data_IF_309925250494
#
_entry.id   IF_309925250494
#
_cell.length_a   1.000
_cell.length_b   1.000
_cell.length_c   1.000
_cell.angle_alpha   90.00
_cell.angle_beta   90.00
_cell.angle_gamma   90.00
#
_symmetry.space_group_name_H-M   'P 1'
#
loop_
_entity.id
_entity.type
_entity.pdbx_description
1 polymer ?
#
# COMPACT_ATOMS: atom_id res chain seq x y z
N UNK A 1 -2.14 -1.84 0.13
CA UNK A 1 -1.08 -1.07 1.53
C UNK A 1 -1.88 0.47 1.74
N UNK A 2 -1.64 1.39 2.68
CA UNK A 2 -2.27 2.70 2.51
C UNK A 2 -2.06 3.56 1.09
N UNK A 3 -0.93 3.22 0.75
CA UNK A 3 -0.49 4.66 -0.19
C UNK A 3 -2.05 4.23 -1.55
N UNK A 4 -1.76 3.27 -1.85
CA UNK A 4 -2.83 2.49 -2.59
C UNK A 4 -4.33 2.61 -2.31
N UNK A 5 -4.80 2.35 -1.40
CA UNK A 5 -6.00 2.82 -0.43
C UNK A 5 -6.38 4.05 -0.59
N UNK A 6 -5.32 5.03 -0.13
CA UNK A 6 -5.73 7.32 0.00
C UNK A 6 -5.36 7.33 -1.53
N UNK A 7 -4.76 6.78 -2.39
CA UNK A 7 -4.88 7.02 -3.64
C UNK A 7 -6.53 6.51 -4.71
N UNK A 8 -6.91 5.27 -3.90
CA UNK A 8 -8.32 5.00 -4.47
C UNK A 8 -8.78 5.86 -3.74
N UNK A 9 -8.84 6.29 -2.62
CA UNK A 9 -9.91 6.48 -2.21
C UNK A 9 -10.40 8.18 -2.66
N UNK A 10 -9.20 8.72 -2.93
CA UNK A 10 -9.34 10.18 -3.53
C UNK A 10 -9.54 10.14 -5.08
N UNK A 11 -9.11 9.17 -6.06
CA UNK A 11 -10.42 9.15 -7.36
C UNK A 11 -11.29 9.19 -7.19
N UNK A 12 -12.32 7.83 -5.89
CA UNK A 12 -13.57 7.90 -5.82
C UNK A 12 -14.16 8.85 -5.80
N UNK A 13 -13.52 9.89 -4.44
CA UNK A 13 -13.81 11.09 -4.39
C UNK A 13 -14.32 12.15 -5.09
N UNK A 14 -13.09 12.14 -5.89
CA UNK A 14 -13.09 13.16 -7.11
C UNK A 14 -13.88 13.23 -8.40
N UNK A 15 -13.80 11.48 -8.72
CA UNK A 15 -15.07 10.99 -10.33
C UNK A 15 -15.95 11.11 -9.52
N UNK A 16 -16.99 10.91 -8.48
CA UNK A 16 -18.25 11.21 -7.79
C UNK A 16 -18.29 12.52 -7.65
N UNK A 17 -17.30 13.49 -7.67
CA UNK A 17 -17.53 14.75 -8.09
C UNK A 17 -18.07 14.89 -8.99
N UNK A 18 -16.79 14.81 -10.28
CA UNK A 18 -17.40 15.13 -11.76
C UNK A 18 -18.20 14.71 -12.13
N UNK A 19 -19.35 13.63 -11.94
CA UNK A 19 -20.31 13.48 -11.63
C UNK A 19 -20.43 11.71 -12.89
N UNK A 20 -19.34 10.95 -12.79
CA UNK A 20 -19.39 9.59 -12.76
C UNK A 20 -20.27 9.00 -12.11
N UNK A 21 -20.63 7.84 -12.70
CA UNK A 21 -21.85 7.71 -11.97
C UNK A 21 -21.49 6.31 -12.03
N UNK A 22 -20.73 5.61 -12.56
CA UNK A 22 -20.20 4.04 -12.52
C UNK A 22 -18.84 3.94 -12.39
N UNK A 23 -18.65 3.84 -10.97
CA UNK A 23 -17.21 3.99 -10.74
C UNK A 23 -17.22 2.88 -9.45
N UNK A 24 -16.11 1.90 -9.65
CA UNK A 24 -15.78 0.62 -8.73
C UNK A 24 -14.34 0.86 -8.36
N UNK A 25 -13.77 0.15 -6.93
CA UNK A 25 -12.60 -0.13 -6.86
C UNK A 25 -12.64 -1.56 -6.51
N UNK A 26 -11.35 -2.11 -7.15
CA UNK A 26 -10.80 -3.35 -6.92
C UNK A 26 -9.78 -3.13 -5.94
N UNK A 27 -9.40 -4.22 -4.94
CA UNK A 27 -8.82 -4.17 -3.89
C UNK A 27 -8.50 -5.54 -4.16
N UNK A 28 -6.68 -5.86 -4.70
CA UNK A 28 -6.62 -7.44 -4.82
C UNK A 28 -6.05 -8.10 -3.36
N UNK A 29 -6.40 -9.11 -2.88
CA UNK A 29 -6.06 -9.72 -1.67
C UNK A 29 -4.86 -10.64 -1.67
N UNK A 30 -4.01 -9.69 -1.03
CA UNK A 30 -2.56 -10.58 -1.17
C UNK A 30 -2.06 -12.23 -0.96
N UNK A 31 -3.04 -12.73 -0.82
CA UNK A 31 -3.68 -14.30 -0.11
C UNK A 31 -3.77 -15.06 -1.28
N UNK A 32 -4.73 -14.32 -2.21
CA UNK A 32 -5.34 -14.99 -3.31
C UNK A 32 -4.62 -14.37 -4.48
N UNK A 33 -4.42 -13.16 -4.56
CA UNK A 33 -4.19 -12.30 -6.02
C UNK A 33 -2.95 -11.75 -5.94
N UNK A 34 -2.29 -12.13 -4.92
CA UNK A 34 -0.65 -11.34 -4.49
C UNK A 34 -0.75 -9.62 -4.94
N UNK A 35 0.18 -9.67 -5.10
CA UNK A 35 0.39 -7.61 -5.17
C UNK A 35 0.12 -6.95 -6.87
N UNK A 36 -0.18 -6.62 -6.33
CA UNK A 36 -0.52 -5.07 -7.60
C UNK A 36 -1.41 -6.09 -9.03
N UNK A 37 -1.36 -5.64 -9.76
CA UNK A 37 -2.02 -5.89 -11.06
C UNK A 37 -2.01 -7.21 -11.52
N UNK A 38 -2.75 -8.22 -11.65
CA UNK A 38 -2.71 -9.71 -11.92
C UNK A 38 -3.61 -10.04 -13.03
N UNK A 39 -3.73 -11.27 -13.85
CA UNK A 39 -4.35 -11.37 -14.84
C UNK A 39 -5.67 -11.73 -14.14
N UNK A 40 -6.11 -12.18 -13.34
CA UNK A 40 -6.97 -13.18 -12.60
C UNK A 40 -7.69 -11.24 -11.87
N UNK A 41 -7.14 -10.59 -11.79
CA UNK A 41 -7.56 -9.28 -11.32
C UNK A 41 -7.84 -8.46 -12.62
N UNK A 42 -7.61 -8.53 -13.31
CA UNK A 42 -8.59 -8.41 -14.69
C UNK A 42 -9.56 -8.90 -15.16
N UNK A 43 -9.67 -10.27 -14.99
CA UNK A 43 -11.00 -11.49 -14.84
C UNK A 43 -12.20 -11.05 -14.18
N UNK A 44 -11.58 -10.42 -12.73
CA UNK A 44 -12.72 -9.91 -11.84
C UNK A 44 -13.22 -8.61 -12.30
N UNK A 45 -12.45 -7.30 -12.55
CA UNK A 45 -12.86 -6.51 -13.28
C UNK A 45 -13.77 -6.42 -14.69
N UNK A 46 -13.19 -7.09 -15.44
CA UNK A 46 -14.07 -7.59 -16.23
C UNK A 46 -15.53 -7.91 -15.93
N UNK A 47 -15.27 -8.80 -14.95
CA UNK A 47 -17.07 -9.37 -14.89
C UNK A 47 -17.64 -8.10 -13.89
N UNK A 48 -17.09 -7.07 -13.36
CA UNK A 48 -17.90 -6.11 -12.99
C UNK A 48 -18.30 -5.25 -14.32
N UNK A 49 -17.88 -5.76 -15.22
CA UNK A 49 -18.29 -4.56 -17.05
C UNK A 49 -17.80 -3.39 -16.68
N UNK A 50 -16.73 -3.58 -16.41
CA UNK A 50 -15.73 -1.87 -17.00
C UNK A 50 -15.16 -1.58 -17.94
N UNK A 51 -15.51 -0.57 -18.81
CA UNK A 51 -14.13 -0.43 -19.92
C UNK A 51 -13.00 0.25 -19.72
N UNK A 52 -12.94 0.79 -18.59
CA UNK A 52 -12.03 1.37 -18.00
C UNK A 52 -11.17 1.00 -17.07
N UNK A 53 -9.97 0.15 -16.74
CA UNK A 53 -8.63 0.52 -15.55
C UNK A 53 -8.54 1.38 -15.38
N UNK A 54 -8.37 2.34 -13.92
CA UNK A 54 -7.44 3.15 -14.11
C UNK A 54 -6.36 2.44 -12.39
N UNK A 55 -5.80 2.17 -12.58
CA UNK A 55 -4.40 1.86 -11.49
C UNK A 55 -4.12 2.80 -10.81
N UNK A 56 -3.86 2.58 -9.40
CA UNK A 56 -3.31 3.47 -8.33
C UNK A 56 -2.52 2.51 -7.90
N UNK A 57 -1.15 4.04 -7.71
CA UNK A 57 -0.15 2.74 -6.51
C UNK A 57 1.04 1.76 -7.61
N UNK A 58 0.14 0.90 -8.86
CA UNK A 58 1.15 -0.01 -9.37
C UNK A 58 1.04 0.28 -10.72
N UNK A 59 1.43 -0.52 -11.64
CA UNK A 59 1.15 -0.68 -13.16
C UNK A 59 1.66 -0.20 -13.84
N UNK A 60 3.05 0.40 -13.62
CA UNK A 60 4.43 0.54 -14.57
C UNK A 60 4.91 -0.67 -15.18
N UNK A 61 4.84 -1.91 -14.02
CA UNK A 61 5.92 -2.84 -14.87
C UNK A 61 4.51 -3.83 -14.95
N UNK A 62 2.89 -3.71 -15.67
CA UNK A 62 2.15 -5.14 -15.33
C UNK A 62 2.05 -5.29 -16.43
N UNK A 63 3.14 -5.16 -17.90
CA UNK A 63 3.50 -4.90 -19.36
C UNK A 63 2.16 -6.08 -19.73
N UNK A 64 1.93 -7.98 -19.01
CA UNK A 64 1.09 -8.51 -19.82
C UNK A 64 -0.54 -8.47 -19.35
N UNK A 65 0.06 -7.69 -18.11
CA UNK A 65 -1.74 -7.68 -17.71
C UNK A 65 -2.44 -6.50 -18.37
N UNK A 66 -1.92 -5.74 -18.52
CA UNK A 66 -2.07 -4.41 -19.34
C UNK A 66 -2.79 -5.07 -20.97
N UNK A 67 -1.66 -5.71 -21.71
CA UNK A 67 -2.01 -6.35 -22.62
C UNK A 67 -3.72 -7.16 -22.53
N UNK A 68 -3.45 -7.99 -21.91
CA UNK A 68 -4.53 -9.02 -21.57
C UNK A 68 -6.01 -8.24 -20.98
N UNK A 69 -5.96 -7.16 -21.01
CA UNK A 69 -7.16 -6.11 -20.51
C UNK A 69 -7.44 -5.71 -21.67
N UNK A 70 -6.31 -5.09 -22.60
CA UNK A 70 -6.58 -4.48 -23.87
C UNK A 70 -7.26 -5.79 -24.81
N UNK A 71 -7.06 -6.84 -24.81
CA UNK A 71 -7.25 -8.05 -25.66
C UNK A 71 -8.66 -8.33 -25.04
N UNK A 72 -9.50 -8.13 -23.90
CA UNK A 72 -10.74 -7.82 -23.63
C UNK A 72 -11.27 -6.82 -23.65
N UNK A 73 -10.92 -5.88 -24.66
CA UNK A 73 -11.62 -4.32 -25.02
C UNK A 73 -11.40 -3.54 -23.70
N UNK A 74 -10.66 -4.05 -22.72
CA UNK A 74 -10.90 -2.81 -21.27
C UNK A 74 -9.29 -1.56 -21.07
N UNK A 75 -9.82 -0.82 -21.76
CA UNK A 75 -8.85 0.28 -21.61
C UNK A 75 -7.75 0.74 -20.02
N UNK A 76 -6.61 1.09 -20.34
CA UNK A 76 -5.99 0.86 -18.95
C UNK A 76 -5.32 2.21 -18.93
N UNK A 77 -5.13 3.22 -17.93
CA UNK A 77 -4.86 4.55 -17.21
C UNK A 77 -3.83 3.75 -16.33
N UNK A 78 -2.96 3.71 -16.10
CA UNK A 78 -1.64 3.65 -15.33
C UNK A 78 -1.62 5.10 -14.48
N UNK A 79 -1.52 4.90 -13.37
CA UNK A 79 -0.91 5.74 -12.22
C UNK A 79 -0.14 5.31 -10.96
N UNK A 80 0.97 5.62 -11.29
CA UNK A 80 2.01 4.70 -10.33
C UNK A 80 3.16 5.53 -9.73
N UNK A 81 4.03 5.46 -8.97
CA UNK A 81 5.15 5.92 -8.53
C UNK A 81 6.26 5.02 -8.13
N UNK A 82 6.15 3.41 -8.77
CA UNK A 82 7.50 2.92 -8.29
C UNK A 82 8.10 2.99 -10.00
N UNK A 83 9.45 2.00 -9.09
CA UNK A 83 10.10 2.05 -10.54
C UNK A 83 9.93 1.73 -12.14
N UNK A 84 10.68 1.95 -13.00
CA UNK A 84 9.85 2.10 -14.44
C UNK A 84 10.72 0.77 -14.98
N UNK A 85 10.48 0.11 -16.20
CA UNK A 85 10.93 -0.10 -17.54
C UNK A 85 11.24 0.43 -18.36
N UNK A 86 11.85 0.04 -19.25
CA UNK A 86 13.11 1.10 -20.15
C UNK A 86 11.46 1.68 -20.96
N UNK A 87 11.11 0.88 -21.59
CA UNK A 87 9.36 1.45 -22.54
C UNK A 87 8.21 1.48 -21.11
N UNK A 88 7.58 2.35 -21.32
CA UNK A 88 6.29 2.22 -20.61
C UNK A 88 5.27 0.80 -20.79
N UNK A 89 4.25 0.96 -20.09
CA UNK A 89 3.16 -0.51 -20.47
C UNK A 89 2.52 0.30 -21.48
N UNK A 90 1.70 -0.81 -22.20
CA UNK A 90 1.57 -0.27 -23.25
C UNK A 90 -0.01 -0.30 -23.03
N UNK A 91 -0.21 0.62 -22.21
CA UNK A 91 -1.57 1.42 -21.35
C UNK A 91 -2.03 2.71 -22.17
N UNK A 92 -3.46 2.64 -22.39
CA UNK A 92 -3.96 4.49 -23.19
C UNK A 92 -3.07 5.38 -22.93
N UNK A 93 -2.88 5.24 -21.23
CA UNK A 93 -1.77 6.81 -20.28
C UNK A 93 -1.27 5.94 -19.69
N UNK A 94 -0.01 6.48 -19.02
CA UNK A 94 0.71 6.20 -17.96
C UNK A 94 1.33 7.30 -17.12
N UNK A 95 0.73 7.28 -16.30
CA UNK A 95 1.49 8.86 -15.44
C UNK A 95 2.36 8.02 -14.55
N UNK A 96 3.81 8.62 -14.15
CA UNK A 96 4.63 8.05 -13.28
C UNK A 96 5.75 9.02 -13.32
N UNK A 97 6.13 9.93 -12.36
CA UNK A 97 7.24 10.70 -12.38
C UNK A 97 8.45 10.17 -12.41
N UNK A 98 8.58 9.41 -12.43
CA UNK A 98 10.04 8.46 -12.87
C UNK A 98 10.20 7.63 -14.24
N UNK A 99 9.34 7.93 -15.02
CA UNK A 99 9.59 7.35 -16.39
C UNK A 99 10.35 8.36 -16.89
N UNK A 100 11.17 7.79 -17.92
CA UNK A 100 12.40 8.71 -18.93
C UNK A 100 11.86 9.29 -19.44
N UNK A 101 12.32 10.48 -19.84
CA UNK A 101 11.81 11.60 -20.46
C UNK A 101 10.86 12.51 -19.76
N UNK A 102 10.19 12.23 -18.95
CA UNK A 102 9.33 12.90 -17.79
C UNK A 102 9.58 14.38 -17.47
N UNK A 103 8.88 15.32 -17.35
CA UNK A 103 9.40 16.85 -16.87
C UNK A 103 9.08 17.07 -16.00
N UNK A 104 7.81 16.39 -15.26
CA UNK A 104 7.34 16.59 -13.64
C UNK A 104 8.90 16.86 -12.92
N UNK A 105 8.59 17.84 -12.08
CA UNK A 105 10.25 18.07 -11.29
C UNK A 105 10.60 17.85 -10.31
N UNK A 106 9.64 17.10 -9.46
CA UNK A 106 9.26 16.43 -8.52
C UNK A 106 9.43 14.74 -8.50
N UNK A 107 10.16 13.72 -8.17
CA UNK A 107 9.65 12.36 -8.46
C UNK A 107 9.59 11.19 -7.70
N UNK A 108 9.63 11.97 -6.01
CA UNK A 108 9.73 11.23 -5.18
C UNK A 108 7.90 11.23 -4.13
N UNK A 109 7.12 11.52 -5.42
CA UNK A 109 5.29 11.41 -5.10
C UNK A 109 5.24 10.11 -4.87
N UNK A 110 4.50 9.97 -3.98
CA UNK A 110 3.83 8.77 -3.60
C UNK A 110 2.66 8.50 -4.56
N UNK A 111 1.64 7.34 -4.35
CA UNK A 111 0.93 7.01 -5.29
C UNK A 111 -0.40 7.79 -4.86
N UNK A 112 -0.91 8.28 -3.66
CA UNK A 112 -1.69 8.77 -3.76
C UNK A 112 -1.28 10.21 -3.92
N UNK A 113 0.13 10.99 -3.87
CA UNK A 113 0.05 12.10 -4.75
C UNK A 113 0.17 12.10 -6.05
N UNK A 114 -0.02 11.32 -6.66
CA UNK A 114 0.12 10.86 -8.31
C UNK A 114 -0.86 10.84 -8.66
N UNK A 115 -2.33 10.29 -7.70
CA UNK A 115 -3.39 10.34 -7.81
C UNK A 115 -3.90 11.61 -7.91
N UNK A 116 -3.91 12.27 -6.71
CA UNK A 116 -3.65 14.58 -6.62
C UNK A 116 -3.74 14.95 -7.48
N UNK A 117 -2.40 14.67 -8.63
CA UNK A 117 -2.33 15.23 -9.68
C UNK A 117 -3.10 14.92 -10.57
N UNK A 118 -3.25 13.06 -11.14
CA UNK A 118 -4.78 13.48 -11.99
C UNK A 118 -5.75 14.39 -11.40
N UNK A 119 -5.91 14.26 -10.75
CA UNK A 119 -7.35 14.80 -10.06
C UNK A 119 -7.30 16.90 -10.39
N UNK A 120 -5.93 16.99 -10.26
CA UNK A 120 -6.07 18.61 -10.26
C UNK A 120 -5.64 18.61 -11.88
N UNK A 121 -5.12 17.83 -12.87
CA UNK A 121 -5.17 17.90 -14.20
C UNK A 121 -6.89 17.97 -14.71
N UNK A 122 -7.55 16.96 -14.23
CA UNK A 122 -8.84 16.59 -14.76
C UNK A 122 -9.80 17.65 -14.21
N UNK A 123 -9.37 18.32 -13.43
CA UNK A 123 -10.44 19.82 -13.16
C UNK A 123 -10.29 20.97 -13.70
N UNK A 124 -8.65 21.11 -14.68
CA UNK A 124 -8.91 21.65 -15.86
C UNK A 124 -10.01 21.27 -17.25
N UNK A 125 -10.34 20.32 -17.50
CA UNK A 125 -10.36 19.69 -18.05
C UNK A 125 -12.10 19.20 -18.37
N UNK A 126 -12.88 19.04 -17.08
CA UNK A 126 -13.56 18.27 -16.42
C UNK A 126 -14.76 19.32 -15.70
N UNK A 127 -15.87 19.73 -15.86
CA UNK A 127 -16.80 20.48 -15.06
C UNK A 127 -17.11 19.57 -13.69
N UNK A 128 -17.50 19.78 -12.67
CA UNK A 128 -18.19 19.41 -11.45
C UNK A 128 -17.39 19.18 -9.99
N UNK A 129 -16.14 19.52 -10.29
CA UNK A 129 -15.00 19.12 -9.29
C UNK A 129 -15.35 20.88 -8.85
N UNK A 130 -15.87 21.21 -7.74
CA UNK A 130 -15.65 22.41 -7.22
C UNK A 130 -13.78 23.48 -7.13
N UNK A 131 -14.10 25.23 -6.73
CA UNK A 131 -13.07 25.56 -7.20
C UNK A 131 -12.29 24.85 -5.81
N UNK A 132 -10.82 24.41 -5.69
CA UNK A 132 -10.32 24.25 -4.48
C UNK A 132 -10.71 23.43 -3.66
N UNK A 133 -11.90 22.34 -3.90
CA UNK A 133 -12.18 21.09 -3.45
C UNK A 133 -11.43 20.32 -3.40
N UNK A 134 -10.59 20.02 -4.43
CA UNK A 134 -9.21 18.83 -4.36
C UNK A 134 -8.49 19.08 -3.36
N UNK A 135 -8.12 20.49 -2.74
CA UNK A 135 -7.68 20.60 -1.16
C UNK A 135 -7.81 19.64 0.23
N UNK A 136 -9.54 19.50 0.11
CA UNK A 136 -9.84 18.65 0.91
C UNK A 136 -9.07 17.41 1.28
N UNK A 137 -8.85 16.72 -0.60
CA UNK A 137 -8.29 15.07 -0.45
C UNK A 137 -6.73 15.58 0.08
N UNK A 138 -6.03 16.26 0.11
CA UNK A 138 -4.79 16.32 1.07
C UNK A 138 -4.55 15.38 2.47
N UNK A 139 -5.54 15.61 3.18
CA UNK A 139 -5.25 14.63 4.07
C UNK A 139 -5.28 13.02 3.86
N UNK A 140 -6.17 12.62 2.74
CA UNK A 140 -5.64 10.92 2.13
C UNK A 140 -4.30 11.12 1.84
N UNK A 141 -3.73 12.51 0.94
CA UNK A 141 -2.41 12.63 0.08
C UNK A 141 -1.47 12.62 1.45
N UNK A 142 -1.88 13.04 2.47
CA UNK A 142 -0.85 13.03 3.49
C UNK A 142 -0.42 11.76 4.63
N UNK A 143 -1.51 11.07 4.30
CA UNK A 143 -1.84 9.65 4.80
C UNK A 143 -0.98 8.85 3.59
N UNK A 144 -1.26 8.50 2.60
CA UNK A 144 -0.26 8.07 2.06
C UNK A 144 1.12 8.48 1.80
N UNK A 145 1.53 9.68 1.52
CA UNK A 145 2.71 10.54 1.52
C UNK A 145 3.53 9.70 2.96
N UNK A 146 2.70 10.02 3.89
CA UNK A 146 3.60 9.20 5.40
C UNK A 146 3.67 7.77 5.62
N UNK A 147 3.21 7.11 5.20
CA UNK A 147 2.58 5.72 5.20
C UNK A 147 3.69 5.39 4.51
N UNK A 148 3.90 5.41 3.29
CA UNK A 148 4.93 4.90 2.18
C UNK A 148 6.28 5.25 2.41
N UNK A 149 6.37 5.94 3.58
CA UNK A 149 7.78 6.71 3.65
C UNK A 149 8.78 7.13 2.64
N UNK A 150 7.86 8.01 1.54
CA UNK A 150 8.70 8.51 0.67
C UNK A 150 9.50 10.19 1.57
N UNK A 151 10.38 10.46 1.13
CA UNK A 151 11.05 11.78 1.16
C UNK A 151 10.08 12.67 1.13
N UNK A 152 10.30 13.34 2.61
CA UNK A 152 9.37 14.53 3.04
C UNK A 152 10.07 15.90 2.92
N UNK A 153 10.28 15.78 1.50
CA UNK A 153 11.13 17.19 0.96
C UNK A 153 10.05 17.96 -0.50
N UNK A 154 10.56 19.04 -0.57
CA UNK A 154 9.80 20.16 -1.51
C UNK A 154 7.88 19.64 -1.40
N UNK A 155 7.34 19.01 -2.45
CA UNK A 155 5.93 18.98 -2.92
C UNK A 155 5.45 17.74 -1.55
N UNK A 156 5.89 16.98 -1.41
CA UNK A 156 5.60 15.50 -0.07
C UNK A 156 5.64 16.34 0.93
N UNK A 157 6.48 17.41 1.46
CA UNK A 157 6.74 18.35 2.90
C UNK A 157 5.21 19.21 3.05
N UNK A 158 5.04 19.66 1.55
CA UNK A 158 4.32 21.02 1.75
C UNK A 158 2.76 19.92 1.44
N UNK A 159 2.56 19.03 1.25
CA UNK A 159 1.35 18.59 1.12
C UNK A 159 0.63 17.31 2.42
N UNK A 160 1.84 16.80 3.03
CA UNK A 160 2.17 16.45 4.25
C UNK A 160 1.66 18.01 5.41
N UNK A 161 2.23 18.65 4.96
CA UNK A 161 2.15 19.86 6.18
C UNK A 161 0.17 20.17 6.25
N UNK A 162 -0.33 20.65 4.61
CA UNK A 162 -1.51 21.44 4.73
C UNK A 162 -2.60 19.88 4.72
N UNK A 163 -1.74 18.37 4.47
CA UNK A 163 -2.90 17.37 4.70
C UNK A 163 -3.35 17.38 6.10
N UNK A 164 -2.26 17.84 6.98
CA UNK A 164 -2.45 17.48 8.65
C UNK A 164 -3.48 18.36 9.06
N UNK A 165 -3.12 20.07 8.79
CA UNK A 165 -3.98 20.83 8.74
C UNK A 165 -5.90 20.65 7.97
N UNK A 166 -5.87 19.86 6.94
CA UNK A 166 -7.08 19.30 6.55
C UNK A 166 -7.46 18.18 7.26
N UNK A 167 -7.13 17.55 8.04
CA UNK A 167 -7.26 16.33 8.88
C UNK A 167 -7.84 16.73 10.28
N UNK A 168 -7.17 18.18 10.83
CA UNK A 168 -7.86 18.94 11.65
C UNK A 168 -8.99 19.32 11.64
N UNK A 169 -9.28 19.28 10.30
CA UNK A 169 -11.02 19.75 10.19
C UNK A 169 -11.99 18.72 9.98
N UNK A 170 -11.57 17.31 10.67
CA UNK A 170 -12.18 16.36 10.62
C UNK A 170 -13.45 16.54 9.59
N UNK A 171 -13.59 16.64 8.30
CA UNK A 171 -14.56 16.60 7.37
C UNK A 171 -14.72 14.98 6.61
N UNK A 172 -13.82 14.08 7.13
CA UNK A 172 -13.71 12.66 6.32
C UNK A 172 -14.46 11.99 8.02
N UNK A 173 -15.79 11.99 7.92
CA UNK A 173 -15.99 10.73 9.17
C UNK A 173 -15.16 9.66 9.72
N UNK A 174 -14.65 8.47 8.18
CA UNK A 174 -13.77 7.46 8.68
C UNK A 174 -12.60 7.70 9.49
N UNK A 175 -11.81 9.03 8.88
CA UNK A 175 -10.84 9.49 9.60
C UNK A 175 -10.81 9.91 11.03
N UNK A 176 -11.59 10.62 11.39
CA UNK A 176 -12.28 11.09 12.40
C UNK A 176 -12.22 10.07 13.09
N UNK A 177 -13.22 8.76 12.96
CA UNK A 177 -13.55 7.93 13.88
C UNK A 177 -12.36 7.24 13.86
N UNK A 178 -11.29 6.96 13.19
CA UNK A 178 -9.87 5.74 13.31
C UNK A 178 -9.34 6.81 13.97
N UNK A 179 -8.99 8.17 13.77
CA UNK A 179 -8.58 8.82 15.11
C UNK A 179 -8.42 8.87 16.95
N UNK A 180 -10.22 8.96 16.82
CA UNK A 180 -11.13 8.96 18.13
C UNK A 180 -10.40 7.66 18.40
N UNK A 181 -11.00 6.23 17.61
CA UNK A 181 -10.02 4.58 18.55
C UNK A 181 -8.91 4.67 18.28
N UNK A 182 -7.95 5.69 17.96
CA UNK A 182 -6.53 5.69 18.18
C UNK A 182 -6.28 6.01 19.26
N UNK A 183 -7.18 6.96 20.01
CA UNK A 183 -6.99 8.11 20.94
C UNK A 183 -6.34 9.63 20.43
N UNK A 184 -6.18 9.33 19.31
CA UNK A 184 -5.53 10.80 19.07
C UNK A 184 -6.37 11.90 19.06
N UNK A 185 -5.24 13.18 19.62
CA UNK A 185 -6.20 14.36 19.84
C UNK A 185 -6.11 14.84 18.64
N UNK A 186 -7.27 15.28 17.80
CA UNK A 186 -7.17 16.05 16.73
C UNK A 186 -6.41 17.23 16.34
N UNK A 187 -6.13 17.96 17.59
CA UNK A 187 -5.29 19.29 17.50
C UNK A 187 -3.49 19.08 17.45
N UNK A 188 -3.06 17.67 18.25
CA UNK A 188 -2.14 17.32 18.51
C UNK A 188 -1.72 16.67 17.84
N UNK A 189 -2.29 15.99 16.18
CA UNK A 189 -1.94 15.07 15.31
C UNK A 189 -1.01 15.86 13.82
N UNK A 190 -0.44 14.70 13.64
CA UNK A 190 1.22 15.31 13.48
C UNK A 190 1.47 13.55 12.29
N UNK A 191 2.86 13.91 11.53
CA UNK A 191 3.21 12.63 10.67
C UNK A 191 3.42 11.69 11.39
N UNK A 192 3.78 11.70 13.19
CA UNK A 192 4.20 10.29 13.94
C UNK A 192 2.79 9.86 14.02
N UNK A 193 1.68 10.55 13.79
CA UNK A 193 -0.04 9.42 14.24
C UNK A 193 -0.24 9.04 13.35
N UNK A 194 -0.24 9.87 11.64
CA UNK A 194 -0.53 8.71 10.53
C UNK A 194 0.49 7.64 10.23
N UNK A 195 2.07 7.60 10.40
CA UNK A 195 2.81 6.57 10.28
C UNK A 195 2.56 5.05 11.23
N UNK A 196 2.54 5.69 12.53
CA UNK A 196 2.88 4.31 13.75
C UNK A 196 1.41 4.72 14.40
N UNK A 197 0.59 5.36 14.55
CA UNK A 197 -0.90 5.48 14.76
C UNK A 197 -1.85 5.11 14.21
N UNK A 198 -2.58 5.76 12.57
CA UNK A 198 -3.39 5.41 12.01
C UNK A 198 -2.92 4.25 10.93
N UNK A 199 -2.19 4.49 10.27
CA UNK A 199 -1.05 3.60 9.81
C UNK A 199 -1.43 2.19 10.11
N UNK A 200 -0.57 1.53 10.77
CA UNK A 200 -0.86 0.32 11.72
C UNK A 200 -2.29 -0.63 11.72
N UNK A 201 -3.19 0.18 12.10
CA UNK A 201 -4.28 -0.25 12.07
C UNK A 201 -4.74 -0.32 10.59
N UNK A 202 -4.88 0.37 9.73
CA UNK A 202 -5.17 0.27 8.56
C UNK A 202 -4.54 -0.96 7.60
N UNK A 203 -3.42 -1.33 8.10
CA UNK A 203 -2.37 -2.43 7.39
C UNK A 203 -2.58 -3.47 7.82
N UNK A 204 -3.32 -3.62 9.34
CA UNK A 204 -3.67 -4.73 9.81
C UNK A 204 -4.67 -5.30 9.12
N UNK A 205 -5.67 -4.99 8.46
CA UNK A 205 -7.35 -5.54 7.40
C UNK A 205 -5.97 -6.47 6.63
N UNK A 206 -5.73 -6.01 5.51
CA UNK A 206 -4.83 -6.61 4.46
C UNK A 206 -3.56 -7.23 4.85
N UNK A 207 -3.28 -7.90 6.02
CA UNK A 207 -2.37 -8.45 6.66
C UNK A 207 -2.79 -9.81 7.19
N UNK A 208 -4.20 -9.61 7.84
CA UNK A 208 -5.07 -10.28 8.22
C UNK A 208 -6.28 -11.10 7.57
N UNK A 209 -6.89 -10.48 6.56
CA UNK A 209 -8.60 -10.72 6.16
C UNK A 209 -8.18 -10.01 4.93
N UNK A 210 -8.48 -8.52 4.78
CA UNK A 210 -8.89 -7.86 3.80
C UNK A 210 -8.72 -6.76 3.66
N UNK A 211 -8.15 -5.69 2.97
CA UNK A 211 -8.04 -4.42 2.89
C UNK A 211 -9.32 -3.85 2.62
N UNK A 212 -10.17 -4.06 2.22
CA UNK A 212 -11.39 -3.38 2.02
C UNK A 212 -12.00 -2.59 3.01
N UNK A 213 -11.57 -3.40 4.45
CA UNK A 213 -11.83 -2.61 5.40
C UNK A 213 -11.31 -1.16 5.76
N UNK A 214 -10.17 -1.10 5.67
CA UNK A 214 -9.67 0.47 5.39
C UNK A 214 -10.49 1.08 4.74
N UNK A 215 -10.60 0.75 2.89
CA UNK A 215 -10.97 1.59 2.38
C UNK A 215 -12.75 1.70 2.32
N UNK A 216 -13.42 1.03 2.99
CA UNK A 216 -14.73 1.14 3.56
C UNK A 216 -14.73 2.48 4.66
N UNK A 217 -13.59 2.34 5.51
CA UNK A 217 -13.41 3.38 6.68
C UNK A 217 -13.16 4.79 5.76
N UNK A 218 -12.38 4.84 4.84
CA UNK A 218 -11.98 6.30 4.26
C UNK A 218 -12.56 6.34 3.55
N UNK A 219 -14.17 5.45 2.94
CA UNK A 219 -14.71 6.10 1.86
C UNK A 219 -16.49 6.52 2.11
N UNK A 220 -16.62 6.03 4.13
CA UNK A 220 -17.63 6.05 4.72
C UNK A 220 -18.09 7.50 4.79
N UNK A 221 -19.59 7.50 4.49
CA UNK A 221 -20.77 8.74 4.06
C UNK A 221 -20.56 9.11 5.82
N UNK A 222 -20.98 8.08 6.44
CA UNK A 222 -21.85 9.11 7.77
C UNK A 222 -20.86 8.15 9.35
N UNK A 223 -21.26 8.68 10.12
CA UNK A 223 -20.52 8.78 11.31
C UNK A 223 -20.35 7.37 11.85
N UNK A 224 -21.60 6.48 11.96
CA UNK A 224 -21.89 5.02 12.34
C UNK A 224 -21.31 4.17 11.44
N UNK A 225 -20.90 4.14 9.84
CA UNK A 225 -20.27 3.08 8.92
C UNK A 225 -18.75 3.44 9.74
N UNK A 226 -18.37 4.68 9.52
CA UNK A 226 -17.01 4.82 9.95
C UNK A 226 -16.59 4.26 11.27
N UNK A 227 -17.19 4.57 12.17
CA UNK A 227 -17.30 4.22 13.85
C UNK A 227 -16.97 2.50 13.58
N UNK A 228 -17.85 2.14 12.95
CA UNK A 228 -17.89 0.36 13.04
C UNK A 228 -16.57 -0.20 12.13
N UNK A 229 -16.68 0.39 11.07
CA UNK A 229 -14.97 0.15 10.27
C UNK A 229 -13.43 0.35 11.00
N UNK A 230 -13.68 1.52 12.14
CA UNK A 230 -12.68 1.78 12.51
C UNK A 230 -12.54 1.04 13.43
N UNK A 231 -13.57 0.81 14.23
CA UNK A 231 -13.66 -0.42 15.62
C UNK A 231 -12.75 -1.90 14.70
N UNK A 232 -13.32 -1.94 13.68
CA UNK A 232 -12.74 -3.32 12.95
C UNK A 232 -11.16 -3.44 12.48
N UNK A 233 -10.91 -2.46 12.03
CA UNK A 233 -9.82 -2.04 12.20
C UNK A 233 -8.84 -2.01 13.40
N UNK A 234 -9.43 -1.66 14.39
CA UNK A 234 -8.76 -1.73 15.75
C UNK A 234 -8.71 -3.14 16.39
N UNK A 235 -9.47 -3.82 16.31
CA UNK A 235 -9.70 -5.23 16.85
C UNK A 235 -8.44 -5.91 16.14
N UNK A 236 -8.48 -6.02 14.59
CA UNK A 236 -7.35 -6.14 13.60
C UNK A 236 -6.05 -6.09 13.89
N UNK A 237 -5.83 -5.06 14.40
CA UNK A 237 -4.90 -4.32 14.50
C UNK A 237 -3.97 -4.90 16.28
N UNK A 238 -4.85 -5.26 17.00
CA UNK A 238 -4.43 -5.69 18.09
C UNK A 238 -4.64 -7.38 18.11
N UNK A 239 -5.20 -8.01 17.49
CA UNK A 239 -4.89 -9.71 16.66
C UNK A 239 -3.12 -9.76 15.85
N UNK A 240 -2.88 -8.73 14.99
CA UNK A 240 -1.97 -8.68 14.47
C UNK A 240 -0.92 -8.45 15.23
N UNK A 241 -0.95 -7.56 16.19
CA UNK A 241 0.19 -7.70 17.34
C UNK A 241 0.56 -8.51 18.23
N UNK A 242 -0.59 -9.62 18.59
CA UNK A 242 -0.19 -10.59 19.35
C UNK A 242 -0.19 -11.64 18.55
N UNK A 243 -0.38 -11.99 17.18
CA UNK A 243 0.18 -12.59 16.32
C UNK A 243 1.80 -12.86 15.79
N UNK A 244 1.91 -11.24 15.79
CA UNK A 244 3.48 -10.61 15.38
C UNK A 244 4.33 -10.97 16.90
N UNK A 245 3.93 -10.50 17.93
CA UNK A 245 4.77 -10.67 19.39
C UNK A 245 4.67 -12.36 19.39
N UNK A 246 3.75 -13.27 19.40
CA UNK A 246 4.21 -14.63 19.43
C UNK A 246 5.03 -15.39 18.71
N UNK A 247 5.21 -14.76 17.10
CA UNK A 247 6.11 -15.30 15.76
C UNK A 247 7.13 -14.86 16.86
N UNK A 248 7.42 -13.65 17.42
CA UNK A 248 8.78 -12.94 17.39
C UNK A 248 9.18 -14.07 18.31
N UNK A 249 8.56 -14.20 19.24
CA UNK A 249 9.38 -15.02 20.52
C UNK A 249 9.55 -15.99 19.86
N UNK A 250 8.83 -16.99 19.46
CA UNK A 250 9.28 -18.33 18.48
C UNK A 250 10.42 -18.03 18.00
N UNK A 251 10.56 -17.27 16.95
CA UNK A 251 11.77 -17.40 15.97
C UNK A 251 13.00 -16.49 16.52
N UNK A 252 12.81 -15.81 18.02
CA UNK A 252 13.67 -15.74 18.79
C UNK A 252 14.59 -16.69 19.48
N UNK A 253 14.03 -17.50 19.89
CA UNK A 253 14.31 -18.63 20.17
C UNK A 253 14.86 -20.09 19.42
N UNK A 254 14.63 -19.54 18.13
CA UNK A 254 15.48 -20.09 17.00
C UNK A 254 16.66 -19.67 16.69
N UNK A 255 16.71 -18.23 16.63
CA UNK A 255 18.15 -16.85 16.17
C UNK A 255 18.67 -17.55 17.26
N UNK A 256 18.23 -17.26 18.75
CA UNK A 256 19.41 -17.56 20.16
C UNK A 256 19.99 -19.16 19.99
N UNK A 257 20.02 -20.04 19.01
CA UNK A 257 20.74 -21.16 19.02
C UNK A 257 21.89 -20.82 17.59
N UNK A 258 21.10 -19.77 16.78
CA UNK A 258 22.36 -19.59 15.17
C UNK A 258 23.72 -18.58 15.47
N UNK A 259 24.04 -19.17 17.31
CA UNK A 259 25.21 -17.44 17.48
C UNK A 259 26.08 -17.23 16.39
N UNK A 260 26.40 -18.50 16.07
CA UNK A 260 27.65 -18.27 15.10
C UNK A 260 27.48 -18.25 13.52
N UNK A 261 26.24 -18.19 13.14
CA UNK A 261 25.81 -17.99 11.45
C UNK A 261 25.78 -16.49 11.21
N UNK A 262 25.76 -16.08 9.76
CA UNK A 262 26.19 -14.82 9.34
C UNK A 262 24.83 -14.29 9.37
N UNK A 263 23.84 -15.79 8.67
CA UNK A 263 22.12 -15.16 8.52
C UNK A 263 21.55 -15.71 9.34
N UNK A 264 20.32 -15.43 9.98
CA UNK A 264 19.36 -15.47 10.12
C UNK A 264 18.30 -16.46 8.93
N UNK A 265 18.05 -17.89 9.54
CA UNK A 265 17.04 -18.31 8.66
C UNK A 265 16.08 -18.98 9.37
N UNK A 266 14.89 -18.87 10.06
CA UNK A 266 14.34 -19.19 11.07
C UNK A 266 12.68 -19.31 10.38
N UNK A 267 12.09 -20.87 10.68
CA UNK A 267 11.00 -21.18 10.28
C UNK A 267 9.94 -22.02 10.56
N UNK A 268 8.74 -22.01 10.43
CA UNK A 268 7.79 -22.76 11.10
C UNK A 268 6.05 -22.60 10.39
N UNK A 269 5.77 -23.94 10.66
CA UNK A 269 4.60 -24.32 9.60
C UNK A 269 2.85 -23.13 10.02
N UNK A 270 3.17 -22.62 11.28
CA UNK A 270 1.81 -22.16 11.69
C UNK A 270 2.07 -20.71 11.90
N UNK A 271 3.05 -19.67 11.12
CA UNK A 271 3.09 -18.30 11.24
C UNK A 271 2.68 -18.25 10.15
N UNK A 272 2.19 -16.94 10.16
CA UNK A 272 1.33 -15.83 9.24
C UNK A 272 1.96 -15.42 8.37
N UNK A 273 1.44 -15.60 7.03
CA UNK A 273 1.89 -14.94 6.21
C UNK A 273 2.60 -13.32 6.17
N UNK A 274 1.50 -12.69 6.16
CA UNK A 274 0.53 -11.60 6.36
C UNK A 274 1.58 -10.73 7.21
N UNK A 275 2.38 -11.64 8.45
CA UNK A 275 2.64 -10.75 9.59
C UNK A 275 4.55 -11.41 9.57
N UNK A 276 4.69 -12.05 8.80
CA UNK A 276 6.37 -12.91 9.24
C UNK A 276 7.28 -11.43 8.67
N UNK A 277 6.88 -10.66 7.43
CA UNK A 277 8.00 -9.53 7.39
C UNK A 277 7.93 -8.54 8.30
N UNK A 278 7.20 -8.04 8.89
CA UNK A 278 6.93 -7.33 10.40
C UNK A 278 7.75 -7.86 11.01
N UNK A 279 7.96 -9.13 11.89
CA UNK A 279 8.94 -9.82 12.09
C UNK A 279 10.24 -10.08 11.68
N UNK A 280 10.50 -10.47 10.96
CA UNK A 280 11.92 -10.48 9.90
C UNK A 280 12.63 -8.82 10.74
N UNK A 281 11.47 -7.56 10.27
CA UNK A 281 12.80 -6.45 10.27
C UNK A 281 12.98 -6.19 11.66
N UNK A 282 12.02 -6.63 13.02
CA UNK A 282 12.43 -6.80 14.46
C UNK A 282 13.70 -7.39 14.69
N UNK A 283 13.55 -8.72 14.04
CA UNK A 283 14.88 -9.64 14.09
C UNK A 283 16.23 -9.13 13.61
N UNK A 284 15.82 -8.48 12.40
CA UNK A 284 17.33 -7.55 12.11
C UNK A 284 17.63 -6.66 12.85
N UNK A 285 16.66 -5.68 13.44
CA UNK A 285 16.95 -4.79 14.38
C UNK A 285 17.51 -5.08 15.53
N UNK A 286 17.50 -6.48 16.24
CA UNK A 286 17.57 -7.31 17.25
C UNK A 286 19.25 -7.76 17.07
N UNK A 287 19.14 -8.86 15.98
CA UNK A 287 20.27 -9.18 16.05
C UNK A 287 21.52 -8.85 15.16
N UNK A 288 21.30 -7.95 14.05
CA UNK A 288 22.11 -7.02 13.35
C UNK A 288 22.68 -8.14 12.03
N UNK A 289 21.68 -8.77 11.98
CA UNK A 289 22.25 -9.54 10.62
C UNK A 289 20.76 -9.86 9.65
N UNK A 290 21.43 -10.65 8.67
CA UNK A 290 20.24 -10.95 7.88
C UNK A 290 19.53 -11.72 8.23
N UNK A 291 18.27 -11.47 7.70
CA UNK A 291 17.01 -12.75 8.23
C UNK A 291 15.91 -13.14 7.14
N UNK A 292 16.06 -14.35 7.04
CA UNK A 292 15.05 -14.91 6.21
C UNK A 292 13.89 -15.63 7.45
N UNK A 293 13.10 -15.40 7.11
CA UNK A 293 11.52 -15.36 7.83
C UNK A 293 10.57 -16.67 7.19
N UNK A 294 10.29 -17.87 7.12
CA UNK A 294 9.56 -18.54 6.41
C UNK A 294 8.38 -19.23 7.04
N UNK A 295 7.21 -18.91 6.48
CA UNK A 295 5.68 -19.62 7.10
C UNK A 295 5.40 -21.08 6.15
N UNK A 296 5.62 -21.57 6.93
CA UNK A 296 5.17 -23.30 6.09
C UNK A 296 3.54 -23.20 5.88
N UNK A 297 3.15 -24.21 4.13
CA UNK A 297 1.36 -23.85 4.60
C UNK A 297 1.47 -25.18 3.79
N UNK A 298 1.11 -26.55 4.03
CA UNK A 298 0.77 -27.55 3.87
C UNK A 298 2.60 -27.86 2.59
N UNK A 299 2.53 -28.14 1.59
CA UNK A 299 3.46 -28.65 0.77
C UNK A 299 4.65 -26.76 0.11
N UNK A 300 3.30 -25.96 0.37
CA UNK A 300 3.95 -24.80 -0.10
C UNK A 300 4.84 -23.77 0.98
N UNK A 301 5.76 -22.88 1.21
CA UNK A 301 6.44 -22.04 1.50
C UNK A 301 6.73 -21.03 1.69
N UNK A 302 6.28 -20.12 2.12
CA UNK A 302 6.47 -18.30 1.71
C UNK A 302 6.84 -17.95 3.27
N UNK A 303 8.61 -17.08 2.03
CA UNK A 303 9.51 -16.01 3.14
C UNK A 303 9.29 -15.04 2.81
N UNK A 304 9.29 -14.15 3.73
CA UNK A 304 10.21 -12.64 4.06
C UNK A 304 11.57 -12.76 4.08
N UNK A 305 12.51 -11.78 3.39
CA UNK A 305 13.84 -11.51 4.22
C UNK A 305 13.79 -10.25 4.08
N UNK A 306 15.37 -9.54 5.11
CA UNK A 306 15.37 -8.28 5.10
C UNK A 306 16.41 -8.77 5.29
N UNK A 307 17.53 -7.20 4.67
CA UNK A 307 18.59 -7.39 4.56
C UNK A 307 19.71 -6.71 5.37
N UNK A 308 20.95 -6.85 6.00
CA UNK A 308 21.43 -5.94 7.02
C UNK A 308 22.92 -5.48 6.49
N UNK A 309 23.57 -4.37 6.16
CA UNK A 309 24.77 -4.23 6.53
C UNK A 309 24.67 -4.13 4.98
N UNK A 310 25.51 -4.60 3.88
CA UNK A 310 25.76 -4.66 2.66
C UNK A 310 25.31 -5.90 2.48
N UNK A 311 24.82 -6.67 2.70
CA UNK A 311 24.01 -7.92 2.29
C UNK A 311 22.79 -7.73 1.49
N UNK A 312 22.73 -8.01 0.44
CA UNK A 312 21.21 -8.01 -0.38
C UNK A 312 20.29 -8.96 0.01
N UNK A 313 19.47 -9.10 0.38
CA UNK A 313 18.38 -10.52 0.17
C UNK A 313 17.51 -10.66 -1.03
N UNK A 314 17.51 -9.15 -1.68
CA UNK A 314 16.74 -9.94 -2.95
C UNK A 314 18.11 -10.74 -4.11
N UNK A 315 19.09 -10.72 -3.73
CA UNK A 315 20.57 -11.34 -4.74
C UNK A 315 20.15 -12.39 -4.18
N UNK A 316 20.41 -12.71 -3.00
CA UNK A 316 20.72 -13.87 -2.06
C UNK A 316 18.78 -14.90 -2.49
N UNK A 317 17.85 -14.00 -2.72
CA UNK A 317 16.22 -14.96 -3.22
C UNK A 317 16.74 -15.18 -4.58
N UNK A 318 17.62 -14.45 -5.74
CA UNK A 318 17.60 -14.31 -7.17
C UNK A 318 19.05 -15.64 -7.38
N UNK A 319 19.83 -15.78 -6.80
CA UNK A 319 21.06 -16.53 -6.33
C UNK A 319 19.94 -18.24 -6.18
N UNK A 320 18.63 -18.53 -5.69
CA UNK A 320 18.49 -19.39 -5.28
C UNK A 320 17.20 -19.95 -6.27
N UNK A 321 16.87 -19.14 -7.66
CA UNK A 321 15.61 -19.56 -8.86
C UNK A 321 15.72 -20.45 -8.73
N UNK A 322 16.65 -21.68 -8.98
CA UNK A 322 16.21 -23.13 -9.04
C UNK A 322 15.47 -23.73 -7.99
N UNK A 323 15.24 -22.95 -7.04
CA UNK A 323 14.80 -23.95 -5.37
C UNK A 323 13.52 -22.57 -5.58
N UNK A 324 13.21 -21.70 -5.78
CA UNK A 324 12.29 -20.93 -5.57
C UNK A 324 10.94 -20.76 -6.58
N UNK A 325 9.58 -21.12 -6.33
CA UNK A 325 9.04 -20.73 -7.33
C UNK A 325 8.48 -19.81 -7.84
N UNK A 326 8.90 -18.73 -6.53
CA UNK A 326 8.57 -17.20 -6.97
C UNK A 326 9.06 -16.48 -5.44
N UNK A 327 10.19 -15.28 -6.51
CA UNK A 327 10.60 -14.71 -5.53
C UNK A 327 11.03 -13.45 -5.74
N UNK A 328 11.01 -12.08 -5.36
CA UNK A 328 11.46 -10.80 -6.16
C UNK A 328 11.93 -9.94 -4.69
N UNK A 329 12.38 -9.00 -4.69
CA UNK A 329 12.61 -8.22 -4.00
C UNK A 329 13.23 -6.17 -4.00
N UNK A 330 13.87 -5.75 -3.32
CA UNK A 330 14.91 -4.82 -3.86
C UNK A 330 15.71 -4.92 -2.47
N UNK A 331 17.15 -4.31 -2.53
CA UNK A 331 18.23 -4.44 -1.85
C UNK A 331 17.82 -4.67 -0.19
N UNK A 332 16.73 -3.91 0.33
CA UNK A 332 16.32 -4.17 1.53
C UNK A 332 15.66 -4.95 1.71
N UNK A 333 14.54 -5.71 1.33
CA UNK A 333 13.72 -7.01 1.25
C UNK A 333 13.33 -7.93 0.03
N UNK A 334 13.34 -8.87 0.61
CA UNK A 334 12.49 -9.66 -0.14
C UNK A 334 11.64 -10.58 0.46
#
# INVERSE_FOLDING_TARGET
DIDGLSATAILLDAFGKFGFKEVGAFIPNRFVEGYGMTMGAVDKVRNMAADLIVTVDTGSLCHAEIEYASSLRIDTVVTDHHNVAETPPPSVAAVNPKFPGHKYPFRDLCGAGVAFKLVQALQTELDGLPDGYEKWLLDLVALGTVCDIVTLADENRANVYWGLEVLKKQRRPGLKALMSVAGIETEKVNAKHLGFGLGPRMNAAGRLETAQYALDMLTASDGLEALEASEKLEELNIKRRSIQDEIFDEACQQADNMTDDRVLVVNSGNWNHGVIGIVASKLVEKYKKPVFIIGERGDEATGSARSFGDFSAADAVRAADDIIIKGGGHGAAA
#
